data_IF_417595118530
#
_entry.id   IF_417595118530
#
_cell.length_a   1.000
_cell.length_b   1.000
_cell.length_c   1.000
_cell.angle_alpha   90.00
_cell.angle_beta   90.00
_cell.angle_gamma   90.00
#
_symmetry.space_group_name_H-M   'P 1'
#
loop_
_entity.id
_entity.type
_entity.pdbx_description
1 polymer ?
#
# COMPACT_ATOMS: atom_id res chain seq x y z
N UNK A 1 4.34 28.25 -13.20
CA UNK A 1 3.77 27.24 -11.64
C UNK A 1 5.00 26.48 -11.62
N UNK A 2 5.57 26.74 -10.56
CA UNK A 2 6.60 25.11 -9.37
C UNK A 2 5.35 24.07 -9.01
N UNK A 3 6.40 23.39 -9.51
CA UNK A 3 5.83 21.74 -9.20
C UNK A 3 5.51 21.50 -7.56
N UNK A 4 4.60 21.12 -7.15
CA UNK A 4 4.49 20.66 -5.80
C UNK A 4 3.97 19.54 -5.66
N UNK A 5 5.22 19.16 -4.58
CA UNK A 5 5.11 17.66 -3.88
C UNK A 5 3.74 17.29 -3.29
N UNK A 6 3.26 15.67 -3.68
CA UNK A 6 2.21 15.02 -2.64
C UNK A 6 3.18 14.90 -1.65
N UNK A 7 2.31 15.38 -0.26
CA UNK A 7 2.31 15.93 1.20
C UNK A 7 1.52 14.76 1.56
N UNK A 8 0.55 14.52 0.91
CA UNK A 8 -0.48 14.14 1.87
C UNK A 8 -1.65 12.79 0.58
N UNK A 9 -1.62 11.67 0.75
CA UNK A 9 -2.34 11.46 -0.48
C UNK A 9 -4.05 10.17 0.52
N UNK A 10 -5.01 10.64 0.55
CA UNK A 10 -6.02 9.23 1.39
C UNK A 10 -6.91 8.62 0.27
N UNK A 11 -6.55 7.17 0.47
CA UNK A 11 -7.02 5.78 -0.26
C UNK A 11 -7.83 5.30 0.83
N UNK A 12 -9.33 4.94 -0.05
CA UNK A 12 -10.02 4.39 0.53
C UNK A 12 -10.08 2.81 0.01
N UNK A 13 -10.03 1.93 0.79
CA UNK A 13 -9.75 0.40 -0.10
C UNK A 13 -10.71 -0.58 1.05
N UNK A 14 -11.76 -0.96 -0.07
CA UNK A 14 -12.42 -2.01 0.67
C UNK A 14 -11.93 -3.62 0.20
N UNK A 15 -10.79 -3.99 1.46
CA UNK A 15 -10.38 -5.45 1.51
C UNK A 15 -11.61 -6.01 1.87
N UNK A 16 -11.72 -7.43 1.20
CA UNK A 16 -12.45 -8.12 1.26
C UNK A 16 -11.75 -9.23 2.89
N UNK A 17 -12.73 -9.71 3.62
CA UNK A 17 -12.29 -9.93 5.12
C UNK A 17 -12.23 -12.07 4.94
N UNK A 18 -13.11 -11.96 3.92
CA UNK A 18 -13.10 -14.00 3.46
C UNK A 18 -11.87 -14.18 2.93
N UNK A 19 -10.79 -13.37 2.37
CA UNK A 19 -9.63 -13.91 1.74
C UNK A 19 -8.75 -14.38 2.52
N UNK A 20 -8.18 -15.71 1.68
CA UNK A 20 -7.21 -16.31 2.72
C UNK A 20 -5.98 -15.41 2.67
N UNK A 21 -4.91 -16.09 3.65
CA UNK A 21 -3.28 -15.19 4.05
C UNK A 21 -2.93 -15.99 3.04
N UNK A 22 -2.36 -15.00 1.96
CA UNK A 22 -1.50 -15.39 0.53
C UNK A 22 -0.17 -16.41 1.21
N UNK A 23 -0.15 -17.68 0.71
CA UNK A 23 0.73 -18.92 1.18
C UNK A 23 2.17 -18.84 0.29
N UNK A 24 2.11 -18.03 -0.54
CA UNK A 24 3.16 -17.73 -1.61
C UNK A 24 4.53 -17.42 -1.15
N UNK A 25 4.85 -17.27 0.11
CA UNK A 25 5.94 -16.87 1.09
C UNK A 25 5.83 -15.58 1.79
N UNK A 26 7.19 -15.05 1.51
CA UNK A 26 7.67 -13.61 1.69
C UNK A 26 6.80 -12.73 0.31
N UNK A 27 6.63 -11.34 0.54
CA UNK A 27 6.28 -10.86 0.01
C UNK A 27 7.23 -10.53 -1.45
N UNK A 28 6.45 -10.39 -2.68
CA UNK A 28 7.30 -9.81 -3.88
C UNK A 28 6.40 -9.35 -4.34
N UNK A 29 6.34 -8.29 -5.21
CA UNK A 29 5.53 -7.49 -6.33
C UNK A 29 5.66 -8.54 -7.63
N UNK A 30 6.70 -9.31 -8.04
CA UNK A 30 6.77 -10.21 -9.18
C UNK A 30 5.35 -11.28 -8.74
N UNK A 31 4.86 -11.61 -7.47
CA UNK A 31 4.55 -12.75 -7.35
C UNK A 31 3.32 -12.59 -6.93
N UNK A 32 2.26 -12.98 -7.99
CA UNK A 32 0.76 -12.53 -7.67
C UNK A 32 0.45 -13.45 -6.13
N UNK A 33 0.85 -14.43 -5.73
CA UNK A 33 0.44 -15.49 -4.83
C UNK A 33 1.13 -15.04 -3.33
N UNK A 34 1.32 -13.97 -3.56
CA UNK A 34 2.05 -12.75 -2.28
C UNK A 34 1.82 -11.92 -1.77
N UNK A 35 0.49 -11.46 -2.56
CA UNK A 35 -0.49 -10.60 -2.00
C UNK A 35 -1.83 -10.76 -2.60
N UNK A 36 -3.05 -10.00 -1.69
CA UNK A 36 -4.24 -10.15 -1.85
C UNK A 36 -5.18 -9.27 -3.09
N UNK A 37 -4.53 -8.05 -2.93
CA UNK A 37 -4.61 -6.75 -4.01
C UNK A 37 -3.57 -5.96 -4.37
N UNK A 38 -3.68 -5.28 -4.97
CA UNK A 38 -3.06 -4.14 -5.34
C UNK A 38 -4.20 -2.84 -5.66
N UNK A 39 -3.74 -1.84 -5.54
CA UNK A 39 -4.05 -0.01 -6.14
C UNK A 39 -2.86 0.57 -6.42
N UNK A 40 -2.79 1.39 -7.36
CA UNK A 40 -2.13 2.10 -7.97
C UNK A 40 -2.23 3.30 -7.34
N UNK A 41 -1.81 4.23 -6.71
CA UNK A 41 -1.70 6.06 -6.84
C UNK A 41 -0.67 6.71 -7.20
N UNK A 42 -0.33 7.98 -8.19
CA UNK A 42 -0.18 8.44 -9.16
C UNK A 42 0.20 10.01 -7.88
N UNK A 43 1.58 9.91 -7.55
CA UNK A 43 2.16 10.94 -6.65
C UNK A 43 3.45 11.93 -7.53
N UNK A 44 3.19 12.93 -7.00
CA UNK A 44 4.35 13.63 -7.75
C UNK A 44 5.33 13.84 -6.75
N UNK A 45 6.54 14.54 -7.69
CA UNK A 45 7.76 15.02 -6.52
C UNK A 45 8.34 16.55 -6.82
N UNK A 46 8.88 17.01 -6.12
CA UNK A 46 9.05 18.50 -6.04
C UNK A 46 9.38 19.23 -7.25
N UNK A 47 9.73 18.44 -8.39
CA UNK A 47 10.38 18.84 -10.02
C UNK A 47 9.51 18.31 -10.69
N UNK A 48 7.80 17.58 -10.43
CA UNK A 48 6.70 17.90 -11.14
C UNK A 48 6.60 16.38 -11.75
N UNK A 49 7.99 15.58 -11.68
CA UNK A 49 7.59 14.17 -11.85
C UNK A 49 6.87 13.36 -11.72
N UNK A 50 5.80 12.27 -12.45
CA UNK A 50 5.01 11.82 -11.92
C UNK A 50 5.72 10.13 -11.04
N UNK A 51 5.57 9.89 -10.11
CA UNK A 51 5.48 8.69 -9.17
C UNK A 51 4.54 7.72 -9.29
N UNK A 52 4.46 6.83 -9.75
CA UNK A 52 2.94 5.45 -9.46
C UNK A 52 3.81 4.34 -8.53
N UNK A 53 3.04 5.48 -7.27
CA UNK A 53 3.40 4.09 -6.13
C UNK A 53 2.46 3.50 -6.33
N UNK A 54 2.30 1.67 -6.44
CA UNK A 54 2.03 0.44 -6.26
C UNK A 54 1.71 0.28 -4.48
N UNK A 55 0.36 -0.11 -4.47
CA UNK A 55 0.47 -0.64 -2.53
C UNK A 55 -0.44 -1.50 -3.12
N UNK A 56 0.39 -3.19 -2.27
CA UNK A 56 0.17 -4.17 -2.11
C UNK A 56 0.02 -4.48 -0.63
N UNK A 57 -1.27 -5.05 -1.07
CA UNK A 57 -2.10 -5.55 0.22
C UNK A 57 -1.88 -6.96 0.54
N UNK A 58 -1.47 -7.11 1.80
CA UNK A 58 -1.00 -8.49 1.99
C UNK A 58 -1.99 -9.17 3.62
N UNK A 59 -2.72 -9.80 3.50
CA UNK A 59 -3.49 -10.27 4.56
C UNK A 59 -2.58 -10.94 5.42
N UNK A 60 -2.10 -10.70 7.07
CA UNK A 60 -1.33 -11.47 7.94
C UNK A 60 -2.08 -12.18 8.70
N UNK A 61 -3.21 -11.88 8.95
CA UNK A 61 -3.89 -12.23 9.76
C UNK A 61 -5.51 -11.96 9.53
N UNK A 62 -6.22 -12.54 10.43
CA UNK A 62 -7.94 -11.66 10.82
C UNK A 62 -8.01 -10.38 11.29
N UNK A 63 -8.52 -9.32 10.57
CA UNK A 63 -8.34 -7.83 10.38
C UNK A 63 -7.19 -7.60 10.69
N UNK A 64 -6.16 -7.90 10.26
CA UNK A 64 -4.84 -7.50 10.14
C UNK A 64 -4.11 -7.36 8.33
N UNK A 65 -3.73 -6.43 8.54
CA UNK A 65 -3.26 -5.95 6.89
C UNK A 65 -2.12 -5.46 6.52
N UNK A 66 -0.91 -5.86 5.87
CA UNK A 66 0.13 -5.22 6.07
C UNK A 66 0.07 -5.00 4.29
N UNK A 67 0.38 -3.56 4.17
CA UNK A 67 0.11 -2.74 2.68
C UNK A 67 1.87 -2.79 2.18
N UNK A 68 2.37 -2.99 1.23
CA UNK A 68 3.66 -2.64 0.91
C UNK A 68 3.79 -1.63 -0.05
N UNK A 69 4.04 -0.05 0.15
CA UNK A 69 4.25 0.54 -0.99
C UNK A 69 5.18 0.47 -1.66
N UNK A 70 5.63 0.36 -3.18
CA UNK A 70 6.84 -0.03 -3.98
C UNK A 70 6.00 1.60 -5.06
N UNK A 71 7.61 2.38 -5.21
CA UNK A 71 7.29 3.28 -6.62
C UNK A 71 7.44 2.20 -7.38
N UNK A 72 6.96 2.42 -8.63
CA UNK A 72 7.17 1.57 -9.67
C UNK A 72 8.02 1.89 -10.48
N UNK A 73 7.97 3.77 -10.53
CA UNK A 73 8.77 4.64 -11.08
C UNK A 73 10.25 4.18 -11.27
N UNK A 74 11.02 4.16 -10.18
CA UNK A 74 12.07 3.74 -9.29
C UNK A 74 12.40 2.23 -8.85
N UNK A 75 10.99 1.46 -9.23
CA UNK A 75 11.36 -0.13 -8.42
C UNK A 75 11.53 -0.10 -7.39
N UNK A 76 11.47 1.24 -6.42
CA UNK A 76 12.21 0.99 -4.97
C UNK A 76 11.01 1.04 -3.80
N UNK A 77 10.77 0.06 -2.65
CA UNK A 77 10.19 0.24 -1.77
C UNK A 77 10.16 1.58 -1.06
N UNK A 78 8.73 2.27 -1.02
CA UNK A 78 8.63 3.34 -0.58
C UNK A 78 7.90 3.21 0.84
N UNK A 79 7.96 1.83 1.18
CA UNK A 79 7.71 1.85 3.33
C UNK A 79 6.67 0.57 2.75
N UNK A 80 6.42 0.09 4.41
CA UNK A 80 5.28 -0.69 4.70
C UNK A 80 4.50 0.09 6.16
N UNK A 81 3.35 -0.28 5.65
CA UNK A 81 2.51 -0.33 6.91
C UNK A 81 1.54 -1.38 7.38
N UNK A 82 1.10 -1.50 8.46
CA UNK A 82 0.28 -2.08 9.28
C UNK A 82 -1.19 -1.47 9.22
N UNK A 83 -2.39 -2.12 8.95
CA UNK A 83 -3.47 -1.93 8.60
C UNK A 83 -4.36 -2.66 10.05
N UNK A 84 -4.88 -2.34 11.00
CA UNK A 84 -5.81 -3.36 11.65
C UNK A 84 -7.27 -2.79 11.84
N UNK A 85 -8.28 -3.71 11.18
CA UNK A 85 -8.90 -3.52 10.85
C UNK A 85 -10.29 -3.96 12.59
N UNK A 86 -11.31 -3.30 12.67
CA UNK A 86 -12.22 -3.81 14.25
C UNK A 86 -13.14 -5.17 13.07
N UNK A 87 -14.03 -5.55 14.19
CA UNK A 87 -15.28 -6.82 13.72
C UNK A 87 -16.26 -6.17 13.18
N UNK A 88 -16.27 -4.57 12.73
CA UNK A 88 -17.22 -4.08 11.84
C UNK A 88 -16.77 -3.67 10.52
N UNK A 89 -15.75 -4.11 10.60
CA UNK A 89 -15.08 -3.82 9.15
C UNK A 89 -14.33 -2.41 8.91
N UNK A 90 -14.39 -1.53 9.99
CA UNK A 90 -13.61 -0.42 10.05
C UNK A 90 -12.62 -0.05 10.32
N UNK A 91 -12.02 0.69 10.00
CA UNK A 91 -10.27 0.77 10.03
C UNK A 91 -9.80 1.18 11.51
N UNK A 92 -9.21 0.55 12.37
CA UNK A 92 -9.31 0.60 13.65
C UNK A 92 -8.18 1.35 14.12
N UNK A 93 -7.12 0.95 13.45
CA UNK A 93 -6.01 2.16 13.21
C UNK A 93 -5.19 1.20 11.54
N UNK A 94 -4.04 2.54 11.42
CA UNK A 94 -3.36 2.40 10.40
C UNK A 94 -1.99 3.40 10.91
N UNK A 95 -0.85 2.59 10.47
CA UNK A 95 0.40 2.95 10.72
C UNK A 95 0.66 4.04 9.74
N UNK A 96 1.07 5.07 9.95
CA UNK A 96 0.88 6.55 9.11
C UNK A 96 2.81 6.39 8.90
N UNK A 97 3.66 5.99 7.93
CA UNK A 97 4.86 6.00 7.65
C UNK A 97 5.08 7.51 6.55
N UNK A 98 5.97 7.79 6.58
CA UNK A 98 6.56 8.33 5.49
C UNK A 98 6.79 7.96 4.13
N UNK A 99 6.21 8.11 3.40
CA UNK A 99 6.34 7.13 2.12
C UNK A 99 7.63 8.07 1.71
N UNK A 100 8.93 7.25 1.14
CA UNK A 100 9.80 8.27 0.47
C UNK A 100 9.71 7.58 -1.15
N UNK A 101 9.87 8.72 -1.75
CA UNK A 101 9.55 8.63 -3.61
C UNK A 101 11.12 9.00 -3.84
#
# INVERSE_FOLDING_TARGET
MSARATTTATMVSNLNSTDAVPTGGAFTATNVDTYNAKSTVTVYDPQGNDHALDLYYVKTADNNWTVHAIDSTTGQAAGNFNMVFDTSGNLASASTVALTI
#
